data_IF_169259126066
#
_entry.id   IF_169259126066
#
_cell.length_a   1.000
_cell.length_b   1.000
_cell.length_c   1.000
_cell.angle_alpha   90.00
_cell.angle_beta   90.00
_cell.angle_gamma   90.00
#
_symmetry.space_group_name_H-M   'P 1'
#
loop_
_entity.id
_entity.type
_entity.pdbx_description
1 polymer ?
#
# COMPACT_ATOMS: atom_id res chain seq x y z
N UNK A 1 41.12 -62.72 15.54
CA UNK A 1 41.17 -61.37 15.00
C UNK A 1 42.85 -61.01 15.44
N UNK A 2 42.79 -60.32 14.60
CA UNK A 2 44.52 -59.53 15.13
C UNK A 2 44.37 -58.50 15.54
N UNK A 3 45.24 -58.20 16.63
CA UNK A 3 44.97 -56.71 17.79
C UNK A 3 45.22 -55.90 16.50
N UNK A 4 46.10 -56.10 15.73
CA UNK A 4 46.16 -54.50 15.04
C UNK A 4 44.39 -54.38 14.30
N UNK A 5 43.95 -55.15 13.87
CA UNK A 5 42.24 -55.17 12.79
C UNK A 5 41.33 -54.47 14.03
N UNK A 6 41.36 -55.07 14.94
CA UNK A 6 40.45 -55.32 16.08
C UNK A 6 40.39 -53.52 16.53
N UNK A 7 41.96 -52.86 16.69
CA UNK A 7 42.37 -51.49 17.28
C UNK A 7 41.70 -50.65 15.80
N UNK A 8 42.07 -51.20 14.60
CA UNK A 8 41.54 -50.39 13.13
C UNK A 8 40.17 -50.12 13.08
N UNK A 9 39.14 -51.26 14.02
CA UNK A 9 37.92 -51.17 14.02
C UNK A 9 37.46 -50.31 14.82
N UNK A 10 37.99 -50.12 16.16
CA UNK A 10 37.88 -49.19 17.16
C UNK A 10 38.02 -47.86 16.65
N UNK A 11 38.57 -47.72 16.11
CA UNK A 11 39.54 -45.75 15.45
C UNK A 11 38.71 -45.85 14.49
N UNK A 12 38.21 -46.80 13.68
CA UNK A 12 36.57 -46.54 12.47
C UNK A 12 35.51 -46.15 13.28
N UNK A 13 35.35 -46.86 14.38
CA UNK A 13 34.25 -46.69 15.15
C UNK A 13 33.98 -45.18 15.98
N UNK A 14 35.03 -44.95 16.54
CA UNK A 14 34.89 -43.91 17.37
C UNK A 14 34.99 -42.46 16.44
N UNK A 15 35.61 -42.75 15.35
CA UNK A 15 35.63 -41.80 14.03
C UNK A 15 34.57 -41.31 13.47
N UNK A 16 33.44 -42.38 12.84
CA UNK A 16 32.21 -42.43 12.40
C UNK A 16 31.07 -41.83 13.90
N UNK A 17 31.62 -42.21 14.96
CA UNK A 17 30.38 -41.83 16.24
C UNK A 17 30.92 -40.35 16.19
N UNK A 18 32.18 -39.70 16.06
CA UNK A 18 32.19 -38.51 15.81
C UNK A 18 31.92 -37.59 14.94
N UNK A 19 31.67 -38.29 14.04
CA UNK A 19 31.13 -37.51 12.36
C UNK A 19 29.78 -37.10 12.55
N UNK A 20 29.04 -38.21 13.13
CA UNK A 20 27.47 -38.15 13.80
C UNK A 20 27.10 -37.27 14.79
N UNK A 21 27.99 -37.47 15.65
CA UNK A 21 27.62 -36.51 16.30
C UNK A 21 28.04 -34.73 16.17
N UNK A 22 28.70 -34.33 15.43
CA UNK A 22 29.44 -33.47 15.46
C UNK A 22 28.15 -32.79 14.06
N UNK A 23 27.90 -33.63 13.16
CA UNK A 23 27.07 -33.51 12.14
C UNK A 23 25.73 -33.25 12.56
N UNK A 24 24.99 -33.73 13.77
CA UNK A 24 23.83 -33.57 14.10
C UNK A 24 23.97 -32.43 15.23
N UNK A 25 24.93 -32.13 16.00
CA UNK A 25 25.18 -30.87 16.58
C UNK A 25 25.07 -29.30 15.92
N UNK A 26 26.23 -29.63 14.52
CA UNK A 26 25.97 -28.52 13.55
C UNK A 26 24.56 -27.67 13.10
N UNK A 27 23.98 -29.55 12.62
CA UNK A 27 22.50 -29.43 12.24
C UNK A 27 21.57 -28.60 13.00
N UNK A 28 21.80 -29.34 14.21
CA UNK A 28 20.76 -28.35 15.21
C UNK A 28 21.09 -26.53 16.00
N UNK A 29 22.50 -26.78 15.29
CA UNK A 29 22.57 -24.75 15.93
C UNK A 29 22.48 -24.18 14.53
N UNK A 30 22.02 -24.76 13.39
CA UNK A 30 21.94 -24.30 12.74
C UNK A 30 20.73 -23.52 12.43
N UNK A 31 20.02 -21.75 12.65
CA UNK A 31 18.88 -21.68 12.20
C UNK A 31 17.94 -22.05 11.37
N UNK A 32 17.31 -22.53 11.09
CA UNK A 32 16.55 -22.52 9.64
C UNK A 32 15.76 -21.92 9.45
N UNK A 33 15.66 -20.76 9.98
CA UNK A 33 14.91 -19.38 9.24
C UNK A 33 15.24 -19.07 7.97
N UNK A 34 14.39 -19.78 7.10
CA UNK A 34 14.53 -19.54 6.05
C UNK A 34 13.75 -17.42 6.11
N UNK A 35 14.66 -16.66 5.73
CA UNK A 35 13.52 -15.48 5.35
C UNK A 35 12.22 -15.23 5.11
N UNK A 36 11.42 -14.99 5.81
CA UNK A 36 9.92 -14.77 5.56
C UNK A 36 9.82 -14.37 3.88
N UNK A 37 8.87 -14.85 3.42
CA UNK A 37 8.49 -14.84 1.94
C UNK A 37 8.56 -13.36 1.67
N UNK A 38 8.75 -12.71 0.75
CA UNK A 38 8.29 -11.52 0.45
C UNK A 38 6.94 -11.03 -0.01
N UNK A 39 6.78 -10.50 1.06
CA UNK A 39 5.38 -10.20 0.62
C UNK A 39 4.55 -9.52 -0.44
N UNK A 40 3.59 -10.36 -1.25
CA UNK A 40 3.48 -9.74 -2.19
C UNK A 40 2.86 -8.07 -2.23
N UNK A 41 3.70 -6.99 -3.44
CA UNK A 41 3.60 -5.80 -2.61
C UNK A 41 2.67 -5.68 -3.91
N UNK A 42 1.14 -5.30 -2.77
CA UNK A 42 -0.27 -5.06 -3.02
C UNK A 42 0.16 -4.15 -3.81
N UNK A 43 0.41 -3.24 -4.77
CA UNK A 43 -0.12 -2.74 -5.32
C UNK A 43 -1.37 -1.88 -4.84
N UNK A 44 -0.88 -0.30 -4.28
CA UNK A 44 -2.01 0.50 -3.83
C UNK A 44 -3.28 0.48 -5.13
N UNK A 45 -4.25 -0.45 -4.50
CA UNK A 45 -5.05 -0.50 -4.93
C UNK A 45 -6.02 1.22 -4.96
N UNK A 46 -5.53 1.80 -6.61
CA UNK A 46 -6.14 3.09 -6.47
C UNK A 46 -7.27 3.40 -5.67
N UNK A 47 -7.55 4.35 -4.46
CA UNK A 47 -9.01 4.52 -3.61
C UNK A 47 -10.23 4.63 -4.59
N UNK A 48 -11.10 4.10 -4.69
CA UNK A 48 -12.22 4.57 -5.22
C UNK A 48 -12.62 5.92 -5.19
N UNK A 49 -12.40 6.40 -5.89
CA UNK A 49 -12.91 8.15 -6.05
C UNK A 49 -13.82 7.92 -4.62
N UNK A 50 -14.13 9.06 -3.79
CA UNK A 50 -15.08 9.11 -3.35
C UNK A 50 -16.22 9.74 -3.98
N UNK A 51 -17.56 9.44 -3.64
CA UNK A 51 -18.68 9.88 -3.87
C UNK A 51 -18.73 11.65 -3.87
N UNK A 52 -18.37 11.77 -2.04
CA UNK A 52 -17.93 13.83 -1.98
C UNK A 52 -17.00 13.99 -3.00
N UNK A 53 -15.91 13.69 -3.69
CA UNK A 53 -14.73 13.83 -4.28
C UNK A 53 -15.17 14.09 -6.03
N UNK A 54 -16.25 13.12 -6.08
CA UNK A 54 -16.91 13.30 -8.08
C UNK A 54 -18.00 14.42 -7.47
N UNK A 55 -18.49 14.12 -6.20
CA UNK A 55 -19.66 15.52 -6.56
C UNK A 55 -19.09 17.32 -6.40
N UNK A 56 -17.73 17.50 -5.33
CA UNK A 56 -17.10 18.19 -5.87
C UNK A 56 -16.54 18.80 -6.89
N UNK A 57 -15.58 18.16 -7.64
CA UNK A 57 -15.23 18.09 -8.70
C UNK A 57 -15.98 18.74 -9.97
N UNK A 58 -17.67 18.02 -10.15
CA UNK A 58 -18.32 18.21 -10.98
C UNK A 58 -19.31 19.85 -10.51
N UNK A 59 -19.53 20.24 -8.84
CA UNK A 59 -19.99 21.04 -8.57
C UNK A 59 -19.20 22.40 -8.96
N UNK A 60 -17.89 22.37 -9.07
CA UNK A 60 -17.12 23.66 -9.14
C UNK A 60 -18.00 24.19 -10.71
N UNK A 61 -18.34 25.36 -10.32
CA UNK A 61 -18.74 26.42 -11.04
C UNK A 61 -17.34 26.81 -11.65
N UNK A 62 -17.24 26.53 -13.31
CA UNK A 62 -16.64 26.61 -13.72
C UNK A 62 -16.29 28.25 -14.22
N UNK A 63 -17.17 29.07 -13.31
CA UNK A 63 -17.67 30.28 -13.62
C UNK A 63 -16.59 31.11 -12.44
N UNK A 64 -15.83 30.65 -11.75
CA UNK A 64 -15.57 30.52 -9.99
C UNK A 64 -14.84 32.12 -10.14
N UNK A 65 -14.76 32.85 -10.69
CA UNK A 65 -14.26 34.08 -10.80
C UNK A 65 -14.64 35.25 -11.68
N UNK A 66 -15.72 34.97 -12.28
CA UNK A 66 -16.58 36.15 -13.27
C UNK A 66 -17.69 36.03 -13.02
N UNK A 67 -17.81 37.21 -12.57
CA UNK A 67 -19.54 37.90 -12.38
C UNK A 67 -20.16 37.60 -13.90
N UNK A 68 -21.34 37.09 -14.21
CA UNK A 68 -22.08 37.18 -15.41
C UNK A 68 -21.95 38.66 -16.01
N UNK A 69 -21.71 38.82 -17.36
CA UNK A 69 -21.71 40.31 -17.81
C UNK A 69 -23.17 40.26 -17.53
N UNK A 70 -24.26 40.93 -16.59
CA UNK A 70 -25.38 41.54 -16.60
C UNK A 70 -25.43 42.92 -17.47
N UNK A 71 -25.51 42.80 -18.96
CA UNK A 71 -25.86 44.09 -19.45
C UNK A 71 -27.17 45.08 -18.86
N UNK A 72 -26.81 46.00 -17.97
CA UNK A 72 -27.70 46.48 -17.04
C UNK A 72 -28.88 47.22 -18.46
N UNK A 73 -30.03 47.10 -17.85
CA UNK A 73 -30.75 47.83 -18.78
C UNK A 73 -30.86 49.36 -18.27
N UNK A 74 -30.32 50.19 -19.77
CA UNK A 74 -30.03 51.24 -19.69
C UNK A 74 -30.74 52.24 -19.18
N UNK A 75 -32.33 51.77 -18.73
CA UNK A 75 -33.38 52.38 -18.75
C UNK A 75 -34.36 51.67 -18.13
N UNK A 76 -34.50 51.89 -16.27
CA UNK A 76 -35.47 50.92 -15.22
C UNK A 76 -36.83 51.08 -16.50
N UNK A 77 -37.17 49.46 -16.36
CA UNK A 77 -38.18 49.13 -17.44
C UNK A 77 -39.84 49.60 -16.73
N UNK A 78 -39.51 49.67 -14.99
CA UNK A 78 -40.74 50.01 -14.54
C UNK A 78 -40.81 52.09 -14.30
N UNK A 79 -39.56 52.50 -15.23
CA UNK A 79 -39.59 54.01 -14.83
C UNK A 79 -40.76 54.59 -15.75
N UNK A 80 -42.05 55.40 -15.44
CA UNK A 80 -43.08 55.95 -15.98
C UNK A 80 -44.16 54.54 -15.95
N UNK A 81 -44.00 53.27 -15.88
CA UNK A 81 -45.32 52.75 -15.75
C UNK A 81 -45.78 52.90 -14.26
N UNK A 82 -45.28 53.18 -13.38
CA UNK A 82 -46.42 53.58 -12.29
C UNK A 82 -46.77 54.64 -12.38
N UNK A 83 -47.89 55.47 -12.76
CA UNK A 83 -48.80 56.99 -13.24
C UNK A 83 -49.31 56.91 -11.01
N UNK A 84 -48.92 57.93 -9.80
CA UNK A 84 -49.54 57.91 -8.73
C UNK A 84 -50.48 58.40 -9.07
N UNK A 85 -51.92 57.39 -8.30
CA UNK A 85 -53.52 58.17 -8.90
C UNK A 85 -53.78 59.15 -7.66
N UNK A 86 -52.96 59.80 -6.91
CA UNK A 86 -52.87 60.50 -5.95
C UNK A 86 -52.40 61.90 -6.39
N UNK A 87 -51.89 61.69 -7.31
CA UNK A 87 -51.29 63.42 -8.21
C UNK A 87 -52.50 63.94 -9.56
#
# INVERSE_FOLDING_TARGET
MSKKVELIIIVVAVAVVATLFGYWYFVMRVPTSSPPAPEPTIAPLAAPASLGETIYEQAQNPVADKMPEVESPAVNPIEGAYKNPFE
#
